data_IF_593919006386
#
_entry.id   IF_593919006386
#
_cell.length_a   1.000
_cell.length_b   1.000
_cell.length_c   1.000
_cell.angle_alpha   90.00
_cell.angle_beta   90.00
_cell.angle_gamma   90.00
#
_symmetry.space_group_name_H-M   'P 1'
#
loop_
_entity.id
_entity.type
_entity.pdbx_description
1 polymer ?
#
# COMPACT_ATOMS: atom_id res chain seq x y z
N UNK A 1 -14.17 2.80 10.79
CA UNK A 1 -13.11 2.69 9.60
C UNK A 1 -11.86 2.30 10.35
N UNK A 2 -10.87 1.53 10.04
CA UNK A 2 -9.78 0.94 10.59
C UNK A 2 -8.69 2.16 10.53
N UNK A 3 -8.03 2.12 11.74
CA UNK A 3 -7.04 2.97 12.22
C UNK A 3 -5.58 3.26 11.28
N UNK A 4 -5.62 4.26 10.57
CA UNK A 4 -4.14 4.28 10.18
C UNK A 4 -2.94 3.97 10.40
N UNK A 5 -2.14 3.36 10.10
CA UNK A 5 -0.96 2.97 10.87
C UNK A 5 0.15 2.89 9.27
N UNK A 6 0.90 4.36 9.84
CA UNK A 6 1.74 4.43 8.52
C UNK A 6 3.47 4.57 9.23
N UNK A 7 3.94 3.30 8.23
CA UNK A 7 5.55 3.17 9.25
C UNK A 7 6.15 3.77 8.82
N UNK A 8 7.30 4.40 9.47
CA UNK A 8 8.93 4.75 8.89
C UNK A 8 9.35 4.11 7.63
N UNK A 9 9.44 3.25 7.24
CA UNK A 9 9.45 2.72 5.76
C UNK A 9 9.02 3.25 4.32
N UNK A 10 7.31 3.55 4.53
CA UNK A 10 6.03 3.80 3.96
C UNK A 10 6.56 5.55 4.28
N UNK A 11 6.46 5.98 5.09
CA UNK A 11 7.23 7.65 4.96
C UNK A 11 7.98 7.94 4.55
N UNK A 12 9.13 7.74 4.07
CA UNK A 12 10.21 7.57 3.25
C UNK A 12 10.45 7.42 1.93
N UNK A 13 9.55 6.36 1.54
CA UNK A 13 9.13 5.94 0.77
C UNK A 13 8.47 6.52 -0.29
N UNK A 14 6.71 7.06 0.34
CA UNK A 14 6.10 8.30 -0.11
C UNK A 14 7.00 9.48 -0.23
N UNK A 15 7.70 10.19 1.07
CA UNK A 15 8.42 11.12 0.34
C UNK A 15 8.96 11.25 -0.71
N UNK A 16 9.97 10.50 -0.99
CA UNK A 16 10.49 9.84 -2.18
C UNK A 16 9.83 10.10 -3.50
N UNK A 17 8.85 9.23 -3.23
CA UNK A 17 7.69 9.29 -4.67
C UNK A 17 7.19 11.21 -4.59
N UNK A 18 6.89 11.52 -3.49
CA UNK A 18 6.44 13.07 -4.06
C UNK A 18 7.60 14.00 -4.44
N UNK A 19 8.87 13.60 -4.21
CA UNK A 19 9.53 14.33 -4.99
C UNK A 19 9.88 14.36 -6.30
N UNK A 20 9.81 12.84 -6.18
CA UNK A 20 9.92 12.53 -7.96
C UNK A 20 8.44 12.59 -8.71
N UNK A 21 7.23 13.90 -8.29
CA UNK A 21 6.07 14.31 -8.71
C UNK A 21 4.88 13.60 -8.72
N UNK A 22 4.95 12.28 -8.12
CA UNK A 22 3.97 11.08 -7.78
C UNK A 22 2.78 11.89 -7.21
N UNK A 23 1.55 12.07 -7.86
CA UNK A 23 0.62 11.99 -7.63
C UNK A 23 -0.07 10.91 -7.09
N UNK A 24 -0.90 11.12 -6.01
CA UNK A 24 -1.24 10.01 -4.94
C UNK A 24 -2.72 9.86 -4.93
N UNK A 25 -3.27 11.02 -5.76
CA UNK A 25 -5.41 11.11 -5.52
C UNK A 25 -5.18 9.40 -5.79
N UNK A 26 -4.44 8.25 -6.46
CA UNK A 26 -4.85 6.89 -6.36
C UNK A 26 -5.07 6.05 -5.16
N UNK A 27 -3.34 6.91 -4.52
CA UNK A 27 -3.36 6.11 -3.00
C UNK A 27 -4.45 6.24 -2.51
N UNK A 28 -4.69 7.79 -2.38
CA UNK A 28 -6.00 8.03 -1.05
C UNK A 28 -6.97 7.40 -1.46
N UNK A 29 -7.70 7.04 -2.91
CA UNK A 29 -8.57 6.37 -2.81
C UNK A 29 -8.79 5.07 -2.77
N UNK A 30 -7.43 4.27 -2.66
CA UNK A 30 -7.32 2.92 -2.40
C UNK A 30 -7.41 2.77 -0.84
N UNK A 31 -6.41 3.58 0.16
CA UNK A 31 -6.17 3.40 1.29
C UNK A 31 -7.59 4.32 1.87
N UNK A 32 -8.84 5.11 0.96
CA UNK A 32 -9.62 5.04 2.07
C UNK A 32 -10.67 3.84 1.89
N UNK A 33 -10.50 3.14 0.65
CA UNK A 33 -11.34 1.89 0.45
C UNK A 33 -11.10 0.69 1.59
N UNK A 34 -9.83 0.51 1.53
CA UNK A 34 -8.93 -0.54 2.77
C UNK A 34 -9.64 0.11 4.03
N UNK A 35 -9.24 1.33 4.03
CA UNK A 35 -9.74 1.84 5.60
C UNK A 35 -11.20 1.27 6.04
N UNK A 36 -12.15 1.18 4.87
CA UNK A 36 -13.67 1.11 5.07
C UNK A 36 -13.82 -0.37 5.01
N UNK A 37 -12.82 -1.61 5.08
CA UNK A 37 -12.75 -3.11 4.69
C UNK A 37 -13.82 -2.59 3.34
N UNK A 38 -13.49 -2.15 2.76
CA UNK A 38 -13.93 -2.36 0.93
C UNK A 38 -13.42 -3.29 -0.46
N UNK A 39 -13.64 -4.06 -0.92
CA UNK A 39 -13.05 -4.83 -1.17
C UNK A 39 -11.97 -3.41 -2.63
N UNK A 40 -10.53 -3.93 -3.33
CA UNK A 40 -10.42 -3.23 -3.99
C UNK A 40 -11.15 -3.74 -5.28
N UNK A 41 -11.25 -2.81 -6.43
CA UNK A 41 -10.99 -2.96 -7.89
C UNK A 41 -10.09 -3.84 -7.83
N UNK A 42 -10.82 -5.36 -9.36
CA UNK A 42 -9.67 -6.33 -9.48
C UNK A 42 -8.23 -5.08 -10.60
N UNK A 43 -8.69 -4.38 -11.29
CA UNK A 43 -7.26 -3.25 -11.59
C UNK A 43 -6.41 -3.29 -10.48
N UNK A 44 -6.67 -3.11 -9.43
CA UNK A 44 -5.29 -2.88 -8.35
C UNK A 44 -4.66 -4.19 -7.88
N UNK A 45 -5.48 -5.28 -8.40
CA UNK A 45 -4.75 -6.68 -7.97
C UNK A 45 -4.14 -6.72 -6.80
N UNK A 46 -5.25 -6.91 -5.98
CA UNK A 46 -4.30 -6.99 -4.40
C UNK A 46 -4.80 -8.56 -4.30
N UNK A 47 -3.70 -8.89 -3.57
CA UNK A 47 -3.22 -10.34 -3.22
C UNK A 47 -2.65 -10.37 -2.21
N UNK A 48 -2.57 -11.78 -1.67
CA UNK A 48 -1.78 -11.74 -0.40
C UNK A 48 -0.13 -12.54 -0.72
N UNK A 49 0.41 -11.67 -0.32
CA UNK A 49 2.06 -12.14 -0.75
C UNK A 49 2.35 -13.30 -0.08
N UNK A 50 3.49 -14.17 -0.55
CA UNK A 50 3.92 -15.55 -0.03
C UNK A 50 5.40 -15.14 0.57
N UNK A 51 5.42 -16.12 1.25
CA UNK A 51 7.12 -16.56 1.86
C UNK A 51 7.49 -15.63 3.03
N UNK A 52 8.53 -14.70 3.22
CA UNK A 52 8.86 -13.69 4.30
C UNK A 52 8.40 -12.81 3.84
N UNK A 53 7.26 -12.68 3.51
CA UNK A 53 5.76 -11.37 2.88
C UNK A 53 4.45 -11.76 3.68
N UNK A 54 4.53 -13.09 4.77
CA UNK A 54 3.32 -13.28 5.67
C UNK A 54 3.20 -12.30 6.69
N UNK A 55 2.58 -11.86 7.08
CA UNK A 55 1.29 -11.87 6.83
C UNK A 55 0.66 -10.66 5.32
N UNK A 56 1.52 -10.35 5.22
CA UNK A 56 1.43 -8.95 4.33
C UNK A 56 0.61 -9.17 2.80
N UNK A 57 0.05 -7.97 2.80
CA UNK A 57 -0.73 -8.02 1.19
C UNK A 57 0.25 -6.91 0.33
N UNK A 58 -0.13 -7.31 -1.17
CA UNK A 58 -0.21 -5.72 -2.35
C UNK A 58 -1.10 -5.92 -2.59
N UNK A 59 -0.68 -4.12 -3.30
CA UNK A 59 -1.68 -3.85 -4.43
C UNK A 59 -0.89 -2.94 -5.23
N UNK A 60 -1.42 -2.84 -6.74
CA UNK A 60 -0.73 -1.72 -7.91
C UNK A 60 -1.48 -0.33 -7.62
N UNK A 61 -0.77 0.63 -7.07
CA UNK A 61 -1.36 2.15 -7.48
C UNK A 61 -0.76 2.31 -8.48
N UNK A 62 -0.08 2.50 -9.02
CA UNK A 62 0.37 2.36 -10.70
C UNK A 62 1.00 1.08 -11.45
N UNK A 63 1.23 1.41 -12.77
CA UNK A 63 2.03 -0.15 -13.44
C UNK A 63 2.89 -0.47 -12.82
N UNK A 64 4.10 0.08 -12.34
CA UNK A 64 5.16 -0.35 -11.30
C UNK A 64 5.08 0.50 -9.87
N UNK A 65 4.10 0.91 -9.26
CA UNK A 65 4.21 1.12 -7.88
C UNK A 65 3.33 0.58 -7.31
N UNK A 66 3.77 0.12 -6.22
CA UNK A 66 2.91 -0.94 -5.04
C UNK A 66 3.03 -0.87 -3.79
N UNK A 67 2.09 -1.49 -3.28
CA UNK A 67 1.59 -0.86 -1.73
C UNK A 67 1.63 -1.86 -1.00
N UNK A 68 2.49 -2.34 -0.20
CA UNK A 68 2.86 -3.34 0.64
C UNK A 68 1.73 -3.07 1.93
N UNK A 69 0.84 -3.59 2.43
CA UNK A 69 0.06 -3.14 3.70
C UNK A 69 -0.51 -4.31 4.53
N UNK A 70 -0.82 -4.34 5.53
CA UNK A 70 -1.29 -5.47 6.25
C UNK A 70 -2.78 -5.03 7.06
N UNK A 71 -3.76 -5.73 7.31
CA UNK A 71 -5.10 -5.58 8.20
C UNK A 71 -5.20 -6.26 9.62
N UNK A 72 -5.04 -5.60 10.31
CA UNK A 72 -4.36 -6.07 11.95
C UNK A 72 -5.07 -4.92 12.89
N UNK A 73 -5.90 -6.15 14.18
CA UNK A 73 -6.02 -5.29 15.50
C UNK A 73 -6.80 -3.55 14.91
N UNK A 74 -7.65 -3.82 14.41
CA UNK A 74 -8.30 -2.59 13.89
C UNK A 74 -7.67 -1.54 12.95
N UNK A 75 -6.51 -1.75 12.86
CA UNK A 75 -5.71 -1.03 11.68
C UNK A 75 -5.38 -1.54 10.24
N UNK A 76 -5.07 -0.87 9.73
CA UNK A 76 -4.28 -0.59 8.57
C UNK A 76 -3.07 0.03 8.35
N UNK A 77 -2.36 -1.08 8.35
CA UNK A 77 -0.82 -0.58 8.40
C UNK A 77 0.21 -0.75 6.60
N UNK A 78 0.66 0.61 6.90
CA UNK A 78 0.86 0.81 5.44
C UNK A 78 2.80 0.39 5.66
N UNK A 79 3.18 -0.38 4.56
CA UNK A 79 4.18 -0.66 5.43
C UNK A 79 5.72 -0.13 4.57
N UNK A 80 5.15 -0.38 2.85
CA UNK A 80 5.93 0.17 1.90
C UNK A 80 5.34 0.87 1.05
N UNK A 81 5.79 1.38 -0.13
CA UNK A 81 5.22 2.18 -1.38
C UNK A 81 6.32 2.47 -2.39
N UNK A 82 6.50 1.84 -3.53
CA UNK A 82 7.59 1.96 -4.65
C UNK A 82 7.17 0.39 -5.43
N UNK A 83 8.44 0.72 -6.48
CA UNK A 83 8.27 -0.53 -7.71
C UNK A 83 9.17 -1.81 -7.02
N UNK A 84 8.22 -2.39 -8.24
CA UNK A 84 9.00 -3.90 -7.77
C UNK A 84 10.30 -4.52 -7.58
N UNK A 85 11.03 -3.85 -7.99
CA UNK A 85 12.44 -3.72 -7.71
C UNK A 85 13.27 -2.72 -6.58
N UNK A 86 12.20 -2.17 -6.13
CA UNK A 86 12.93 -1.59 -4.48
C UNK A 86 11.90 -2.37 -3.82
N UNK A 87 11.30 -3.05 -3.59
CA UNK A 87 10.41 -3.90 -2.64
C UNK A 87 10.78 -5.04 -2.73
N UNK A 88 11.21 -6.22 -3.33
CA UNK A 88 11.95 -7.05 -3.72
C UNK A 88 13.12 -7.90 -3.90
#
# INVERSE_FOLDING_TARGET
MLRLNLKKSFQKDFDKLLLNGFDDSVLNKVILSLRKKEPLDPQFQDHALKGKWKPFRECHIKADILLVYLVKDDELILLRLGSHSELF
#
